data_IF_171039780915
#
_entry.id   IF_171039780915
#
_cell.length_a   1.000
_cell.length_b   1.000
_cell.length_c   1.000
_cell.angle_alpha   90.00
_cell.angle_beta   90.00
_cell.angle_gamma   90.00
#
_symmetry.space_group_name_H-M   'P 1'
#
loop_
_entity.id
_entity.type
_entity.pdbx_description
1 polymer ?
#
# COMPACT_ATOMS: atom_id res chain seq x y z
N UNK A 1 -7.15 -9.51 -35.05
CA UNK A 1 -6.70 -8.87 -33.84
C UNK A 1 -5.73 -10.01 -33.39
N UNK A 2 -4.85 -9.64 -33.02
CA UNK A 2 -3.58 -10.11 -32.30
C UNK A 2 -4.24 -9.92 -30.61
N UNK A 3 -4.66 -11.47 -30.34
CA UNK A 3 -4.39 -11.81 -28.84
C UNK A 3 -3.11 -11.41 -28.26
N UNK A 4 -2.97 -10.03 -27.97
CA UNK A 4 -1.94 -10.41 -26.58
C UNK A 4 -1.86 -11.26 -26.33
N UNK A 5 -0.93 -11.84 -25.57
CA UNK A 5 -0.66 -13.09 -24.78
C UNK A 5 -0.76 -12.64 -23.26
N UNK A 6 -0.97 -11.58 -22.92
CA UNK A 6 -0.94 -11.03 -21.68
C UNK A 6 -1.28 -12.24 -20.52
N UNK A 7 0.11 -11.96 -19.19
CA UNK A 7 -0.14 -12.83 -18.38
C UNK A 7 -1.57 -12.95 -17.35
N UNK A 8 -1.90 -13.49 -16.74
CA UNK A 8 -3.14 -13.40 -16.00
C UNK A 8 -2.58 -12.93 -14.24
N UNK A 9 -3.49 -11.79 -14.13
CA UNK A 9 -3.22 -11.19 -12.80
C UNK A 9 -4.37 -10.99 -11.72
N UNK A 10 -4.80 -11.05 -10.46
CA UNK A 10 -5.72 -10.84 -10.33
C UNK A 10 -5.12 -9.82 -9.25
N UNK A 11 -6.02 -8.89 -8.52
CA UNK A 11 -5.75 -7.81 -7.75
C UNK A 11 -7.57 -7.50 -6.52
N UNK A 12 -6.86 -7.70 -5.36
CA UNK A 12 -7.99 -7.73 -4.01
C UNK A 12 -7.72 -6.71 -3.54
N UNK A 13 -8.19 -5.36 -3.34
CA UNK A 13 -7.65 -4.56 -2.44
C UNK A 13 -9.50 -4.27 -2.14
N UNK A 14 -9.16 -2.99 -1.16
CA UNK A 14 -10.08 -2.38 -0.20
C UNK A 14 -9.39 -1.80 0.46
N UNK A 15 -10.22 -0.69 1.73
CA UNK A 15 -9.61 -0.41 2.76
C UNK A 15 -9.42 -0.88 3.98
N UNK A 16 -8.74 -0.50 5.15
CA UNK A 16 -8.21 -1.29 5.92
C UNK A 16 -9.39 -2.04 6.53
N UNK A 17 -10.02 -3.52 7.51
CA UNK A 17 -10.56 -3.95 7.91
C UNK A 17 -12.28 -4.47 7.09
N UNK A 18 -11.90 -4.30 5.61
CA UNK A 18 -13.18 -4.73 5.00
C UNK A 18 -13.26 -5.95 4.63
N UNK A 19 -11.57 -7.33 5.11
CA UNK A 19 -12.23 -8.11 5.25
C UNK A 19 -11.56 -9.10 3.85
N UNK A 20 -10.27 -8.87 3.33
CA UNK A 20 -9.26 -9.11 1.80
C UNK A 20 -9.23 -10.39 2.23
N UNK A 21 -8.19 -10.65 3.80
CA UNK A 21 -7.89 -12.02 4.04
C UNK A 21 -8.23 -13.15 3.97
N UNK A 22 -9.86 -13.04 4.61
CA UNK A 22 -10.00 -14.62 4.05
C UNK A 22 -11.03 -14.58 2.87
N UNK A 23 -11.35 -13.43 1.78
CA UNK A 23 -11.91 -13.29 0.75
C UNK A 23 -11.02 -13.69 -0.28
N UNK A 24 -9.27 -13.19 0.05
CA UNK A 24 -8.32 -13.57 -0.74
C UNK A 24 -8.23 -14.76 -0.65
N UNK A 25 -7.82 -15.97 0.33
CA UNK A 25 -7.21 -17.08 0.58
C UNK A 25 -8.74 -18.06 -0.20
N UNK A 26 -9.71 -18.09 0.29
CA UNK A 26 -10.90 -18.84 -0.43
C UNK A 26 -10.64 -18.18 -1.63
N UNK A 27 -10.45 -16.84 -2.35
CA UNK A 27 -10.25 -17.31 -3.77
C UNK A 27 -9.24 -18.03 -4.63
N UNK A 28 -8.50 -17.93 -3.78
CA UNK A 28 -6.74 -18.55 -4.09
C UNK A 28 -7.00 -19.86 -4.10
N UNK A 29 -7.77 -20.34 -3.15
CA UNK A 29 -7.93 -21.71 -2.76
C UNK A 29 -8.86 -22.24 -4.52
N UNK A 30 -10.29 -21.59 -5.05
CA UNK A 30 -10.73 -21.98 -6.02
C UNK A 30 -9.82 -21.73 -7.68
N UNK A 31 -9.08 -20.93 -7.22
CA UNK A 31 -8.33 -21.09 -8.74
C UNK A 31 -7.25 -21.42 -9.13
N UNK A 32 -6.54 -21.61 -8.10
CA UNK A 32 -4.91 -22.36 -7.87
C UNK A 32 -4.29 -21.31 -7.75
N UNK A 33 -4.68 -20.16 -6.54
CA UNK A 33 -3.36 -19.28 -6.94
C UNK A 33 -2.60 -18.63 -5.72
N UNK A 34 -1.47 -17.72 -5.90
CA UNK A 34 -0.59 -17.71 -4.83
C UNK A 34 -0.98 -16.01 -4.04
N UNK A 35 -0.70 -15.52 -3.01
CA UNK A 35 -1.10 -14.29 -2.41
C UNK A 35 0.56 -13.51 -2.39
N UNK A 36 0.08 -12.79 -2.95
CA UNK A 36 1.78 -11.46 -2.71
C UNK A 36 0.82 -10.16 -2.16
N UNK A 37 1.86 -10.09 -1.18
CA UNK A 37 0.84 -8.85 -0.43
C UNK A 37 1.44 -7.77 -0.56
N UNK A 38 0.20 -6.86 -0.80
CA UNK A 38 0.72 -5.26 -1.12
C UNK A 38 0.54 -3.75 -0.23
N UNK A 39 1.39 -4.62 1.32
CA UNK A 39 0.95 -3.83 2.15
C UNK A 39 2.31 -3.38 2.34
N UNK A 40 2.38 -2.34 2.78
CA UNK A 40 3.90 -1.78 3.25
C UNK A 40 4.31 -2.15 4.75
N UNK A 41 3.67 -2.59 5.78
CA UNK A 41 3.75 -2.72 6.80
C UNK A 41 4.01 -4.30 7.12
N UNK A 42 3.17 -5.17 6.26
CA UNK A 42 3.32 -6.93 6.35
C UNK A 42 4.18 -7.02 6.06
N UNK A 43 5.14 -6.84 5.57
CA UNK A 43 6.66 -7.08 4.72
C UNK A 43 7.83 -7.11 6.05
N UNK A 44 7.84 -6.20 6.95
CA UNK A 44 8.66 -6.39 8.04
C UNK A 44 8.51 -7.82 9.18
N UNK A 45 9.52 -8.02 9.38
CA UNK A 45 9.72 -9.35 10.82
C UNK A 45 9.20 -8.14 11.86
N UNK A 46 8.52 -9.16 13.10
CA UNK A 46 8.22 -8.61 14.16
C UNK A 46 7.76 -7.40 14.81
N UNK A 47 6.75 -7.09 12.91
CA UNK A 47 5.76 -6.14 12.96
C UNK A 47 4.42 -7.05 12.94
N UNK A 48 3.69 -7.96 13.63
CA UNK A 48 2.95 -9.18 13.50
C UNK A 48 1.32 -8.17 14.30
N UNK A 49 1.64 -7.56 15.41
CA UNK A 49 0.11 -6.79 15.30
C UNK A 49 -0.36 -5.69 15.20
N UNK A 50 0.09 -4.73 15.36
CA UNK A 50 0.15 -3.67 14.48
C UNK A 50 -0.18 -3.25 13.07
N UNK A 51 0.50 -4.16 12.51
CA UNK A 51 0.73 -4.37 11.07
C UNK A 51 -0.95 -5.17 10.36
N UNK A 52 -1.82 -6.15 11.22
CA UNK A 52 -2.27 -6.95 11.27
C UNK A 52 -1.50 -8.36 10.16
N UNK A 53 -0.72 -8.59 10.71
CA UNK A 53 0.20 -9.70 9.84
C UNK A 53 -1.28 -11.18 9.80
N UNK A 54 -1.11 -11.45 8.64
CA UNK A 54 -1.53 -13.04 9.16
C UNK A 54 -0.78 -14.02 9.43
N UNK A 55 -1.59 -14.74 10.09
CA UNK A 55 -0.61 -16.00 10.87
C UNK A 55 -0.60 -17.32 10.02
N UNK A 56 0.91 -17.83 10.03
CA UNK A 56 0.64 -19.39 9.09
C UNK A 56 -0.11 -20.11 9.52
N UNK A 57 -1.14 -20.37 10.27
CA UNK A 57 -1.68 -20.80 10.69
C UNK A 57 -3.03 -19.82 9.88
N UNK A 58 -3.14 -19.33 9.80
CA UNK A 58 -4.77 -18.36 9.04
C UNK A 58 -4.46 -19.00 7.68
N UNK A 59 -3.52 -18.54 7.20
CA UNK A 59 -3.35 -18.96 5.35
C UNK A 59 -3.55 -20.29 4.55
N UNK A 60 -4.11 -21.03 5.96
CA UNK A 60 -4.58 -22.23 5.28
C UNK A 60 -4.27 -22.87 3.87
N UNK A 61 -2.86 -23.04 3.99
CA UNK A 61 -2.36 -23.98 2.97
C UNK A 61 -1.87 -22.74 1.93
N UNK A 62 -1.95 -21.70 1.62
CA UNK A 62 -1.93 -20.83 0.17
C UNK A 62 -0.23 -20.39 0.17
N UNK A 63 0.23 -20.66 -0.23
CA UNK A 63 1.03 -19.89 -0.11
C UNK A 63 0.92 -17.77 -0.39
N UNK A 64 1.66 -17.09 0.83
CA UNK A 64 2.13 -15.72 1.16
C UNK A 64 3.36 -14.80 0.07
N UNK A 65 3.41 -14.24 0.04
CA UNK A 65 5.20 -13.52 -0.61
C UNK A 65 4.55 -12.58 -0.41
N UNK A 66 6.00 -11.33 -0.05
CA UNK A 66 6.01 -10.51 0.37
C UNK A 66 5.91 -9.99 1.95
N UNK A 67 5.48 -11.19 2.90
CA UNK A 67 5.05 -11.28 4.26
C UNK A 67 6.02 -11.82 4.96
N UNK A 68 6.48 -10.94 6.00
CA UNK A 68 7.40 -11.52 6.91
C UNK A 68 9.19 -11.64 6.15
N UNK A 69 9.31 -10.55 5.41
CA UNK A 69 10.87 -10.75 4.38
C UNK A 69 12.11 -9.88 5.14
N UNK A 70 11.67 -8.50 5.36
CA UNK A 70 12.97 -7.69 5.63
C UNK A 70 12.61 -7.34 7.60
N UNK A 71 13.93 -6.69 7.53
CA UNK A 71 13.89 -6.48 8.81
C UNK A 71 13.25 -4.99 9.19
N UNK A 72 12.82 -4.81 10.04
CA UNK A 72 12.41 -3.59 10.29
C UNK A 72 13.07 -2.15 10.24
N UNK A 73 14.42 -2.59 10.30
CA UNK A 73 15.60 -1.40 9.85
C UNK A 73 15.59 -0.86 8.57
N UNK A 74 15.45 -1.95 7.69
CA UNK A 74 15.78 -1.66 5.91
C UNK A 74 14.53 -0.53 5.66
N UNK A 75 15.05 0.20 4.32
CA UNK A 75 13.83 0.63 4.01
C UNK A 75 12.69 0.12 3.38
N UNK A 76 11.96 -0.03 3.10
CA UNK A 76 10.64 -0.30 2.25
C UNK A 76 10.04 0.44 1.19
N UNK A 77 10.09 0.71 -0.02
CA UNK A 77 9.16 1.21 -1.17
C UNK A 77 8.46 0.69 -2.06
N UNK A 78 8.17 1.97 -2.96
CA UNK A 78 7.54 1.12 -4.06
C UNK A 78 8.37 0.65 -4.96
N UNK A 79 9.97 0.90 -5.03
CA UNK A 79 10.67 -0.12 -6.30
C UNK A 79 10.85 -1.07 -5.91
N UNK A 80 11.68 -1.12 -4.40
CA UNK A 80 11.60 -2.18 -4.31
C UNK A 80 10.81 -3.66 -4.05
N UNK A 81 9.04 -3.11 -3.32
CA UNK A 81 8.37 -3.57 -3.65
C UNK A 81 8.11 -4.06 -5.07
N UNK A 82 8.07 -3.12 -6.21
CA UNK A 82 7.66 -4.12 -7.47
C UNK A 82 8.78 -4.84 -8.04
N UNK A 83 10.45 -4.78 -7.60
CA UNK A 83 10.97 -5.55 -7.90
C UNK A 83 10.56 -7.02 -7.20
N UNK A 84 10.03 -6.89 -5.97
CA UNK A 84 10.21 -8.02 -5.17
C UNK A 84 8.67 -8.82 -5.60
N UNK A 85 7.70 -8.10 -6.04
CA UNK A 85 6.19 -8.41 -6.29
C UNK A 85 6.62 -9.30 -7.74
N UNK A 86 7.23 -8.34 -8.61
CA UNK A 86 7.25 -8.70 -9.76
C UNK A 86 8.76 -10.19 -9.67
N UNK A 87 9.57 -10.31 -8.88
CA UNK A 87 10.32 -11.59 -8.80
C UNK A 87 9.05 -12.98 -8.22
N UNK A 88 8.36 -12.60 -7.36
CA UNK A 88 7.29 -13.59 -6.64
C UNK A 88 6.21 -14.13 -8.19
N UNK A 89 6.03 -12.64 -8.54
CA UNK A 89 4.98 -13.27 -9.61
C UNK A 89 5.63 -14.48 -10.77
N UNK A 90 6.86 -14.12 -11.32
CA UNK A 90 7.73 -15.26 -12.33
C UNK A 90 7.58 -16.28 -11.81
N UNK A 91 8.06 -16.83 -10.23
CA UNK A 91 7.88 -18.08 -9.59
C UNK A 91 6.58 -18.37 -9.57
N UNK A 92 5.99 -17.31 -9.35
CA UNK A 92 4.09 -18.07 -9.01
C UNK A 92 3.84 -18.76 -10.46
N UNK A 93 4.35 -17.91 -11.57
CA UNK A 93 4.20 -18.43 -12.92
C UNK A 93 4.68 -19.82 -13.41
N UNK A 94 5.74 -19.84 -13.11
CA UNK A 94 6.66 -21.26 -13.61
C UNK A 94 5.72 -22.50 -12.77
N UNK A 95 4.86 -22.02 -11.61
CA UNK A 95 4.35 -23.32 -10.74
C UNK A 95 3.22 -23.38 -11.45
N UNK A 96 2.75 -22.81 -12.53
CA UNK A 96 1.56 -22.82 -13.54
C UNK A 96 0.23 -22.22 -12.45
N UNK A 97 0.28 -21.20 -11.33
CA UNK A 97 -0.44 -20.77 -10.41
C UNK A 97 -0.68 -19.27 -10.88
N UNK A 98 -2.10 -18.72 -10.65
CA UNK A 98 -2.01 -17.38 -11.05
C UNK A 98 -1.93 -16.46 -9.44
N UNK A 99 -0.77 -15.31 -9.88
CA UNK A 99 -0.60 -14.32 -8.83
C UNK A 99 -2.04 -13.78 -8.11
N UNK A 100 -2.56 -13.30 -6.94
CA UNK A 100 -3.33 -12.82 -6.49
C UNK A 100 -2.42 -11.59 -5.71
N UNK A 101 -2.73 -10.65 -6.34
CA UNK A 101 -2.05 -9.17 -5.12
C UNK A 101 -3.01 -8.59 -4.19
N UNK A 102 -2.52 -8.50 -3.08
CA UNK A 102 -3.59 -8.16 -2.33
C UNK A 102 -3.13 -7.11 -0.91
N UNK A 103 -3.45 -6.18 -0.97
CA UNK A 103 -3.39 -5.01 -0.15
C UNK A 103 -4.47 -4.21 -0.09
N UNK A 104 -3.90 -3.04 0.73
CA UNK A 104 -4.36 -1.68 0.73
C UNK A 104 -3.59 -0.32 0.27
N UNK A 105 -2.09 -0.73 -0.36
CA UNK A 105 -1.62 0.32 -0.28
C UNK A 105 -1.38 0.47 -2.26
N UNK A 106 -2.62 1.26 -2.43
CA UNK A 106 -2.93 1.77 -4.00
C UNK A 106 -1.95 1.58 -5.02
N UNK A 107 -0.49 2.95 -4.66
CA UNK A 107 0.70 3.46 -5.11
C UNK A 107 1.41 1.76 -5.64
N UNK A 108 1.32 1.07 -4.93
CA UNK A 108 1.96 -0.42 -5.25
C UNK A 108 1.47 -1.19 -6.01
N UNK A 109 0.11 -1.08 -5.78
CA UNK A 109 -0.48 -2.02 -6.90
C UNK A 109 -0.87 -1.36 -8.41
N UNK A 110 -1.10 0.05 -8.29
CA UNK A 110 -0.48 1.21 -9.65
C UNK A 110 0.61 0.68 -10.38
N UNK A 111 2.07 0.64 -9.30
CA UNK A 111 3.19 0.68 -10.13
C UNK A 111 3.60 -1.06 -10.36
N UNK A 112 2.81 -1.97 -9.86
CA UNK A 112 3.21 -3.23 -10.45
C UNK A 112 2.34 -3.58 -11.70
N UNK A 113 1.11 -3.29 -12.23
CA UNK A 113 -0.19 -2.94 -12.92
C UNK A 113 0.50 -2.74 -13.94
N UNK A 114 0.68 -1.18 -14.02
CA UNK A 114 0.91 -0.69 -14.82
C UNK A 114 2.76 -0.39 -15.44
N UNK A 115 3.40 -1.16 -15.00
CA UNK A 115 4.56 -1.28 -15.01
C UNK A 115 5.84 0.08 -14.95
N UNK A 116 5.22 1.04 -14.00
CA UNK A 116 5.50 2.25 -13.81
C UNK A 116 7.11 1.99 -14.18
N UNK A 117 7.31 2.85 -14.64
CA UNK A 117 9.34 3.15 -14.70
C UNK A 117 9.35 4.02 -13.37
N UNK A 118 10.31 3.57 -12.21
CA UNK A 118 10.92 4.01 -11.37
C UNK A 118 12.26 4.63 -11.67
N UNK A 119 12.71 5.57 -12.59
CA UNK A 119 14.24 5.88 -13.21
C UNK A 119 14.93 6.12 -12.36
N UNK A 120 15.84 5.07 -12.23
CA UNK A 120 16.76 4.86 -11.33
C UNK A 120 17.29 6.10 -10.79
N UNK A 121 16.77 6.63 -9.37
CA UNK A 121 17.70 7.44 -8.47
C UNK A 121 18.98 7.09 -8.09
N UNK A 122 19.80 7.22 -8.70
CA UNK A 122 21.14 7.02 -8.22
C UNK A 122 20.76 8.64 -7.31
N UNK A 123 20.36 8.36 -5.93
CA UNK A 123 19.92 9.11 -4.87
C UNK A 123 21.49 9.70 -4.87
N UNK A 124 21.00 11.33 -5.68
CA UNK A 124 21.79 12.23 -4.95
C UNK A 124 21.43 12.98 -4.01
N UNK A 125 21.90 12.16 -2.78
CA UNK A 125 21.69 12.37 -1.17
C UNK A 125 21.71 13.58 -0.74
N UNK A 126 22.99 14.40 -1.70
CA UNK A 126 23.42 15.28 -1.52
C UNK A 126 22.13 16.66 -1.43
N UNK A 127 21.98 16.77 -2.86
CA UNK A 127 20.91 17.35 -3.86
C UNK A 127 19.77 17.48 -2.75
N UNK A 128 19.26 16.12 -2.08
CA UNK A 128 18.17 15.50 -1.14
C UNK A 128 17.92 17.04 0.00
N UNK A 129 19.58 16.05 0.67
CA UNK A 129 20.20 16.75 1.93
C UNK A 129 20.06 18.69 1.86
N UNK A 130 20.37 19.00 0.92
CA UNK A 130 20.33 20.65 0.43
C UNK A 130 19.26 21.09 0.70
N UNK A 131 17.90 20.66 -0.49
CA UNK A 131 16.73 20.73 -0.42
C UNK A 131 15.95 20.47 0.98
N UNK A 132 15.95 19.45 1.73
CA UNK A 132 16.04 19.27 3.20
C UNK A 132 16.23 20.54 4.07
N UNK A 133 17.47 21.15 3.91
CA UNK A 133 18.15 22.37 4.81
C UNK A 133 17.40 23.53 4.18
N UNK A 134 16.65 23.69 2.95
CA UNK A 134 16.47 24.93 2.28
C UNK A 134 15.10 24.61 3.23
N UNK A 135 14.17 23.65 3.00
CA UNK A 135 12.77 23.79 3.73
C UNK A 135 12.73 23.92 5.27
N UNK A 136 13.77 24.08 6.08
CA UNK A 136 13.99 24.24 7.46
C UNK A 136 14.52 25.46 7.65
N UNK A 137 15.44 25.99 6.84
CA UNK A 137 15.77 27.38 6.71
C UNK A 137 14.98 28.32 6.01
N UNK A 138 14.45 28.39 5.11
CA UNK A 138 13.58 29.67 4.46
C UNK A 138 12.36 28.93 4.04
N UNK A 139 11.62 27.95 4.25
CA UNK A 139 10.57 27.66 4.68
C UNK A 139 9.71 26.54 3.52
N UNK A 140 8.77 25.90 3.56
CA UNK A 140 7.73 25.14 2.81
C UNK A 140 7.96 25.55 1.44
N UNK A 141 7.34 27.17 1.52
CA UNK A 141 7.25 28.02 0.62
C UNK A 141 8.16 28.08 -0.43
N UNK A 142 9.10 28.33 -0.13
CA UNK A 142 10.38 28.87 -0.88
C UNK A 142 10.27 27.53 -1.69
N UNK A 143 10.71 26.23 -1.18
CA UNK A 143 10.78 25.17 -2.11
C UNK A 143 9.69 24.88 -2.69
N UNK A 144 8.21 25.03 -2.20
CA UNK A 144 7.38 25.31 -3.63
C UNK A 144 7.34 25.97 -4.69
N UNK A 145 7.62 27.82 -4.46
CA UNK A 145 8.41 28.01 -5.46
C UNK A 145 8.76 27.88 -6.53
N UNK A 146 10.14 27.76 -6.06
CA UNK A 146 11.28 26.55 -6.62
C UNK A 146 10.75 25.74 -7.57
N UNK A 147 9.43 24.74 -7.34
CA UNK A 147 8.65 23.62 -7.69
C UNK A 147 7.74 24.42 -9.32
N UNK A 148 7.53 25.87 -8.56
CA UNK A 148 6.47 26.55 -9.31
C UNK A 148 7.08 26.64 -10.98
N UNK A 149 8.55 27.08 -10.65
CA UNK A 149 9.48 27.65 -11.77
C UNK A 149 9.58 26.42 -12.88
N UNK A 150 9.60 25.06 -12.27
CA UNK A 150 10.31 23.85 -13.15
C UNK A 150 9.30 23.28 -13.46
N UNK A 151 8.46 22.98 -12.69
CA UNK A 151 6.93 22.16 -13.10
C UNK A 151 5.93 22.68 -12.25
N UNK A 152 5.17 23.76 -13.15
CA UNK A 152 4.40 24.74 -12.26
C UNK A 152 2.98 23.98 -12.89
N UNK A 153 2.39 22.56 -12.87
CA UNK A 153 1.77 21.78 -13.11
C UNK A 153 1.71 21.06 -11.67
N UNK A 154 2.94 20.61 -11.11
CA UNK A 154 2.92 19.68 -9.94
C UNK A 154 2.92 20.86 -9.09
N UNK A 155 3.33 22.12 -9.17
CA UNK A 155 2.96 22.76 -8.01
C UNK A 155 1.95 23.30 -8.04
N UNK A 156 1.00 23.00 -8.87
CA UNK A 156 -0.90 23.20 -8.76
C UNK A 156 -1.33 22.14 -7.84
N UNK A 157 -0.58 20.91 -7.71
CA UNK A 157 -1.11 19.68 -7.58
C UNK A 157 -0.53 19.15 -6.26
N UNK A 158 0.46 19.94 -5.77
CA UNK A 158 1.14 19.39 -4.44
C UNK A 158 1.03 20.89 -3.78
N UNK A 159 0.55 20.69 -2.47
CA UNK A 159 0.70 21.25 -1.30
C UNK A 159 1.85 21.71 -1.16
N UNK A 160 2.09 23.11 -0.82
CA UNK A 160 3.53 23.36 -0.52
C UNK A 160 4.13 22.65 1.22
N UNK A 161 2.97 22.80 2.11
CA UNK A 161 3.41 21.70 3.36
C UNK A 161 3.83 20.11 2.78
N UNK A 162 3.55 19.53 1.93
CA UNK A 162 4.18 18.31 1.17
C UNK A 162 5.41 18.00 0.86
N UNK A 163 6.34 18.90 1.79
CA UNK A 163 7.44 18.69 1.44
C UNK A 163 8.04 17.82 0.94
N UNK A 164 8.18 16.39 1.28
CA UNK A 164 8.51 15.32 0.43
C UNK A 164 8.45 14.82 -0.72
N UNK A 165 6.98 15.65 -1.22
CA UNK A 165 6.76 15.67 -2.36
C UNK A 165 7.09 16.82 -3.46
N UNK A 166 7.08 17.92 -3.04
CA UNK A 166 7.93 18.87 -3.41
C UNK A 166 9.49 18.84 -3.51
N UNK A 167 10.01 18.26 -2.76
CA UNK A 167 11.44 17.70 -2.79
C UNK A 167 11.74 16.45 -4.12
N UNK A 168 11.11 15.37 -4.31
CA UNK A 168 10.90 14.73 -4.72
C UNK A 168 10.33 15.13 -6.47
N UNK A 169 9.79 16.01 -6.13
CA UNK A 169 9.67 16.60 -7.80
C UNK A 169 10.72 17.74 -8.44
N UNK A 170 11.40 17.94 -7.55
CA UNK A 170 12.62 18.81 -8.05
C UNK A 170 14.05 18.10 -7.91
N UNK A 171 13.98 17.09 -7.48
CA UNK A 171 15.03 16.10 -7.30
C UNK A 171 15.19 15.34 -8.87
N UNK A 172 13.56 15.03 -9.36
CA UNK A 172 13.34 14.53 -11.03
C UNK A 172 13.66 15.22 -11.64
N UNK A 173 13.36 16.22 -11.62
CA UNK A 173 14.07 17.81 -13.10
C UNK A 173 15.34 17.70 -12.15
N UNK A 174 16.08 17.84 -11.70
CA UNK A 174 17.60 17.73 -11.35
C UNK A 174 18.33 17.13 -12.17
N UNK A 175 17.41 15.68 -12.38
CA UNK A 175 18.63 14.46 -12.53
C UNK A 175 17.81 14.05 -13.92
N UNK A 176 16.98 14.67 -14.75
CA UNK A 176 16.62 13.94 -15.55
C UNK A 176 16.08 14.87 -16.67
N UNK A 177 15.89 16.37 -16.17
CA UNK A 177 15.83 17.79 -16.92
C UNK A 177 14.39 17.23 -17.60
N UNK A 178 13.19 16.69 -16.94
CA UNK A 178 12.03 16.65 -17.14
C UNK A 178 11.22 16.37 -16.52
N UNK A 179 10.08 17.58 -16.57
CA UNK A 179 8.83 17.54 -15.52
C UNK A 179 8.26 16.37 -14.78
N UNK A 180 8.64 15.98 -13.29
CA UNK A 180 7.30 15.19 -12.69
C UNK A 180 5.98 14.84 -13.16
N UNK A 181 5.44 16.05 -13.14
CA UNK A 181 4.08 16.55 -13.92
C UNK A 181 3.86 15.32 -15.50
N UNK A 182 4.96 15.52 -16.43
CA UNK A 182 4.74 14.92 -17.44
C UNK A 182 4.67 13.73 -17.83
N UNK A 183 6.13 13.41 -16.88
CA UNK A 183 6.60 11.54 -16.70
C UNK A 183 5.28 10.47 -15.95
N UNK A 184 4.48 11.49 -15.18
CA UNK A 184 3.28 11.07 -14.29
C UNK A 184 2.09 10.67 -14.98
N UNK A 185 1.97 11.70 -15.78
CA UNK A 185 0.78 11.78 -17.29
C UNK A 185 1.14 10.62 -18.06
N UNK A 186 2.26 10.50 -18.35
CA UNK A 186 2.27 9.36 -19.86
C UNK A 186 2.49 7.90 -18.78
N UNK A 187 2.86 7.39 -17.47
CA UNK A 187 2.85 6.77 -17.19
C UNK A 187 1.16 6.68 -16.15
N UNK A 188 0.83 7.40 -16.63
CA UNK A 188 -1.03 7.09 -16.13
C UNK A 188 -1.59 6.75 -17.59
N UNK A 189 -1.54 6.70 -18.89
CA UNK A 189 -1.87 6.71 -20.08
C UNK A 189 -1.71 5.32 -20.63
N UNK A 190 -0.46 4.30 -19.98
CA UNK A 190 -0.19 3.02 -20.00
C UNK A 190 -1.24 2.15 -19.86
N UNK A 191 -1.28 1.23 -20.52
CA UNK A 191 -2.13 -0.19 -20.61
C UNK A 191 -1.37 -1.03 -19.54
N UNK A 192 -2.29 -1.68 -18.80
CA UNK A 192 -1.79 -3.05 -17.98
C UNK A 192 -0.66 -3.72 -18.69
N UNK A 193 0.28 -4.18 -17.60
CA UNK A 193 1.17 -5.17 -18.81
C UNK A 193 0.76 -6.67 -18.92
N UNK A 194 -0.48 -6.93 -18.05
CA UNK A 194 -1.02 -8.06 -17.94
C UNK A 194 -2.64 -7.95 -18.24
N UNK A 195 -3.53 -9.53 -18.28
CA UNK A 195 -4.56 -9.80 -18.50
C UNK A 195 -5.29 -9.49 -16.89
N UNK A 196 -6.06 -8.81 -16.77
CA UNK A 196 -5.71 -8.45 -15.19
C UNK A 196 -7.65 -8.16 -14.61
N UNK A 197 -7.54 -8.63 -13.42
CA UNK A 197 -9.09 -7.88 -12.83
C UNK A 197 -8.79 -7.91 -11.29
N UNK A 198 -9.44 -5.96 -11.70
CA UNK A 198 -9.07 -5.58 -10.45
C UNK A 198 -10.19 -5.62 -9.72
N UNK A 199 -10.25 -6.01 -8.44
CA UNK A 199 -11.19 -6.33 -7.32
C UNK A 199 -11.11 -4.68 -6.51
N UNK A 200 -11.89 -4.15 -5.70
CA UNK A 200 -11.91 -3.24 -5.04
C UNK A 200 -13.34 -4.03 -3.92
N UNK A 201 -12.67 -4.46 -2.85
CA UNK A 201 -14.10 -4.36 -1.62
C UNK A 201 -14.54 -3.04 -1.11
N UNK A 202 -15.95 -2.81 -0.92
CA UNK A 202 -16.21 -2.06 0.27
C UNK A 202 -17.67 -2.84 0.91
N UNK A 203 -17.75 -1.80 1.84
CA UNK A 203 -18.35 -2.20 2.94
C UNK A 203 -19.41 -0.85 3.52
N UNK A 204 -20.42 -0.83 4.27
CA UNK A 204 -21.05 0.05 4.91
C UNK A 204 -20.04 1.00 5.43
N UNK A 205 -19.95 2.29 5.62
CA UNK A 205 -19.13 3.04 6.48
C UNK A 205 -19.31 3.02 7.55
N UNK A 206 -20.42 2.90 8.22
CA UNK A 206 -20.41 2.81 10.03
C UNK A 206 -19.83 1.45 10.45
N UNK A 207 -20.45 0.44 9.58
CA UNK A 207 -19.40 -0.96 9.89
C UNK A 207 -18.26 -1.45 9.40
N UNK A 208 -17.77 -0.73 8.72
CA UNK A 208 -16.21 -0.28 8.38
C UNK A 208 -15.39 0.18 9.78
N UNK A 209 -16.29 1.58 10.22
CA UNK A 209 -15.37 2.52 11.19
C UNK A 209 -15.30 1.57 12.74
N UNK A 210 -16.36 0.79 12.54
CA UNK A 210 -16.91 -0.07 13.81
C UNK A 210 -15.86 -1.03 14.10
N UNK A 211 -15.53 -1.71 12.93
CA UNK A 211 -14.89 -2.90 12.82
C UNK A 211 -13.05 -2.47 12.96
N UNK A 212 -13.05 -1.24 12.38
CA UNK A 212 -11.61 -0.38 12.82
C UNK A 212 -11.44 -0.43 13.98
N UNK A 213 -12.37 0.08 14.92
CA UNK A 213 -12.08 0.85 16.14
C UNK A 213 -12.14 -0.57 17.37
N UNK A 214 -12.72 -1.73 16.78
CA UNK A 214 -12.78 -2.93 17.50
C UNK A 214 -11.56 -3.61 17.11
N UNK A 215 -10.53 -3.39 15.90
CA UNK A 215 -9.66 -4.14 15.64
C UNK A 215 -8.36 -3.33 16.61
N UNK A 216 -8.50 -2.26 16.38
CA UNK A 216 -7.34 -1.36 17.41
C UNK A 216 -7.85 -2.02 18.85
N UNK A 217 -8.67 -2.06 19.63
CA UNK A 217 -8.65 -2.75 20.62
C UNK A 217 -8.54 -3.83 21.30
N UNK A 218 -8.53 -4.96 19.59
CA UNK A 218 -8.06 -5.88 19.69
C UNK A 218 -6.52 -5.95 19.90
N UNK A 219 -5.93 -5.17 18.97
CA UNK A 219 -4.09 -5.63 18.91
C UNK A 219 -3.61 -4.68 20.42
N UNK A 220 -4.29 -3.91 21.36
CA UNK A 220 -4.20 -3.74 22.28
C UNK A 220 -4.20 -4.44 23.19
N UNK A 221 -4.82 -5.46 23.39
CA UNK A 221 -5.46 -6.74 24.21
C UNK A 221 -4.19 -7.46 23.71
N UNK A 222 -3.98 -7.85 22.13
CA UNK A 222 -3.27 -8.81 22.34
C UNK A 222 -1.36 -8.50 22.56
N UNK A 223 -1.48 -6.85 22.55
CA UNK A 223 0.00 -6.77 23.06
C UNK A 223 1.01 -5.84 22.42
N UNK A 224 -0.10 -4.82 21.58
CA UNK A 224 0.57 -3.76 20.55
C UNK A 224 1.77 -2.68 20.88
N UNK A 225 1.30 -2.71 22.38
CA UNK A 225 2.21 -1.63 23.18
C UNK A 225 3.96 -2.38 23.36
N UNK A 226 3.44 -3.89 23.74
CA UNK A 226 4.98 -4.32 23.95
C UNK A 226 5.74 -4.73 22.53
N UNK A 227 4.65 -4.93 21.46
CA UNK A 227 5.91 -4.77 20.30
C UNK A 227 6.16 -3.92 19.85
N UNK A 228 5.49 -2.81 19.87
CA UNK A 228 6.11 -1.62 19.56
C UNK A 228 7.44 -0.78 20.70
N UNK A 229 7.30 -1.65 21.97
CA UNK A 229 8.56 -0.60 22.91
C UNK A 229 9.53 -2.01 22.70
N UNK A 230 9.17 -2.89 21.77
CA UNK A 230 10.24 -3.86 22.08
C UNK A 230 11.25 -3.41 20.79
N UNK A 231 10.55 -3.25 19.47
CA UNK A 231 10.93 -2.21 18.51
C UNK A 231 11.84 -1.20 18.65
N UNK A 232 11.50 -0.32 19.63
CA UNK A 232 12.03 0.82 20.33
C UNK A 232 13.21 0.24 21.29
N UNK A 233 13.22 -0.57 21.80
CA UNK A 233 14.59 -1.34 22.69
C UNK A 233 15.62 -1.50 21.98
N UNK A 234 15.26 -2.50 20.36
CA UNK A 234 16.07 -2.68 19.33
C UNK A 234 16.94 -1.28 18.81
N UNK A 235 16.67 -0.28 19.05
CA UNK A 235 16.96 1.18 18.50
C UNK A 235 16.48 1.79 17.31
N UNK A 236 15.36 1.14 16.79
CA UNK A 236 14.26 1.82 15.67
C UNK A 236 13.82 3.28 16.60
N UNK A 237 13.84 3.84 15.50
CA UNK A 237 13.68 5.70 15.69
C UNK A 237 11.86 6.01 14.82
N UNK A 238 11.83 6.55 15.43
CA UNK A 238 10.10 7.12 15.35
C UNK A 238 10.49 7.44 13.63
N UNK A 239 10.96 7.98 13.14
CA UNK A 239 10.78 8.57 11.86
C UNK A 239 11.36 6.96 10.71
N UNK A 240 12.08 6.14 11.27
CA UNK A 240 12.55 5.03 10.75
C UNK A 240 11.01 4.56 9.31
N UNK A 241 11.04 3.91 8.86
CA UNK A 241 9.75 4.11 7.48
C UNK A 241 8.93 2.60 7.83
N UNK A 242 9.53 1.87 8.83
CA UNK A 242 8.61 1.27 9.18
C UNK A 242 7.50 1.27 10.50
N UNK A 243 8.44 2.41 11.21
CA UNK A 243 7.55 2.84 12.37
C UNK A 243 6.68 4.13 11.91
N UNK A 244 6.35 4.43 10.93
CA UNK A 244 5.43 5.27 10.33
C UNK A 244 4.58 4.56 9.88
N UNK A 245 4.70 3.36 10.39
CA UNK A 245 3.21 2.35 10.44
C UNK A 245 2.00 2.72 11.19
N UNK A 246 0.91 3.05 11.02
CA UNK A 246 -0.39 2.87 12.09
C UNK A 246 -0.54 2.58 12.46
N UNK A 247 -0.51 3.14 14.29
CA UNK A 247 -0.06 2.32 15.50
C UNK A 247 1.20 2.61 15.77
N UNK A 248 2.30 2.28 15.06
CA UNK A 248 3.99 2.23 15.91
C UNK A 248 3.93 3.77 15.73
N UNK A 249 3.41 4.67 15.45
CA UNK A 249 4.05 6.08 15.22
C UNK A 249 3.18 6.96 16.67
N UNK A 250 2.21 6.20 16.51
CA UNK A 250 1.34 6.85 17.45
C UNK A 250 1.74 6.16 19.27
N UNK A 251 2.31 5.08 18.96
CA UNK A 251 2.73 4.63 20.47
C UNK A 251 4.36 5.42 21.06
N UNK A 252 5.03 5.53 19.87
CA UNK A 252 6.14 6.18 19.48
C UNK A 252 5.78 7.45 20.91
N UNK A 253 4.83 8.31 20.39
CA UNK A 253 4.50 9.56 20.88
C UNK A 253 4.17 9.65 22.60
N UNK A 254 3.52 8.28 22.88
CA UNK A 254 3.20 7.61 23.95
C UNK A 254 4.66 7.75 25.20
N UNK A 255 5.32 6.65 23.98
CA UNK A 255 7.24 6.42 24.62
C UNK A 255 7.85 7.80 25.09
N UNK A 256 7.36 8.67 23.93
CA UNK A 256 8.57 9.90 24.27
C UNK A 256 7.54 10.83 24.87
N UNK A 257 6.38 10.58 25.69
CA UNK A 257 5.81 11.42 26.85
C UNK A 257 4.84 12.75 26.32
N UNK A 258 4.66 12.62 25.21
CA UNK A 258 3.86 13.57 24.23
C UNK A 258 2.30 13.58 24.64
N UNK A 259 1.65 12.21 24.87
CA UNK A 259 0.23 12.06 25.44
C UNK A 259 -0.02 11.14 26.25
N UNK A 260 -0.53 10.85 26.88
CA UNK A 260 -1.07 9.51 27.79
C UNK A 260 -1.50 8.49 26.56
N UNK A 261 -1.53 7.01 26.78
CA UNK A 261 -1.83 5.80 26.43
C UNK A 261 -3.20 5.84 25.65
N UNK A 262 -4.49 6.22 26.57
CA UNK A 262 -5.73 6.59 26.07
C UNK A 262 -5.82 7.42 25.06
N UNK A 263 -4.97 8.71 24.84
CA UNK A 263 -4.62 9.71 23.74
C UNK A 263 -4.44 8.89 22.46
N UNK A 264 -2.97 7.88 22.69
CA UNK A 264 -2.68 7.36 21.74
C UNK A 264 -3.67 6.05 20.79
N UNK A 265 -4.19 5.60 21.56
CA UNK A 265 -5.51 4.61 21.38
C UNK A 265 -6.53 5.47 20.56
N UNK A 266 -6.55 6.78 20.77
CA UNK A 266 -8.23 7.62 20.02
C UNK A 266 -7.44 7.92 18.52
N UNK A 267 -6.11 8.69 19.11
CA UNK A 267 -5.45 8.45 17.55
C UNK A 267 -5.63 7.82 16.85
N UNK A 268 -5.21 6.25 17.12
CA UNK A 268 -4.82 5.27 15.91
C UNK A 268 -6.51 4.68 15.05
N UNK A 269 -7.50 4.93 16.16
CA UNK A 269 -8.66 4.57 15.73
C UNK A 269 -8.88 5.80 15.27
N UNK A 270 -8.88 6.99 15.20
CA UNK A 270 -9.55 8.29 14.34
C UNK A 270 -8.41 8.03 12.90
N UNK A 271 -7.03 7.93 13.03
CA UNK A 271 -6.00 8.06 11.58
C UNK A 271 -5.87 7.06 10.94
N UNK A 272 -6.92 5.56 11.60
CA UNK A 272 -6.87 4.16 10.69
C UNK A 272 -8.20 4.73 9.91
N UNK A 273 -9.17 5.15 10.74
CA UNK A 273 -10.88 5.95 9.71
C UNK A 273 -10.39 6.56 8.64
N UNK A 274 -9.03 7.66 8.79
CA UNK A 274 -9.08 8.21 8.00
C UNK A 274 -8.19 7.86 7.14
N UNK A 275 -7.28 6.53 7.11
CA UNK A 275 -6.58 6.11 5.71
C UNK A 275 -7.77 5.29 5.25
N UNK A 276 -8.25 4.39 6.01
CA UNK A 276 -9.31 3.85 5.19
C UNK A 276 -10.18 4.87 4.31
N UNK A 277 -10.79 5.94 4.51
CA UNK A 277 -10.89 6.99 3.44
C UNK A 277 -10.00 7.21 2.42
N UNK A 278 -8.42 7.31 2.81
CA UNK A 278 -7.79 7.51 1.33
C UNK A 278 -7.78 6.73 1.05
N UNK A 279 -7.57 4.89 1.40
CA UNK A 279 -7.45 4.37 0.53
C UNK A 279 -8.67 4.47 -0.34
N UNK A 280 -10.16 4.27 -0.09
CA UNK A 280 -11.13 4.68 -1.02
C UNK A 280 -11.24 5.76 -1.56
N UNK A 281 -10.58 6.73 -1.79
CA UNK A 281 -10.64 8.03 -2.35
C UNK A 281 -9.55 7.69 -3.52
N UNK A 282 -8.63 6.41 -3.40
CA UNK A 282 -7.88 6.81 -4.53
C UNK A 282 -8.20 5.94 -5.28
N UNK A 283 -9.03 4.63 -4.73
CA UNK A 283 -9.17 3.03 -5.54
C UNK A 283 -10.84 3.94 -6.85
N UNK A 284 -11.43 4.68 -5.95
CA UNK A 284 -11.82 5.43 -6.81
C UNK A 284 -11.61 6.54 -8.05
N UNK A 285 -10.62 7.13 -8.59
CA UNK A 285 -9.43 7.19 -9.23
C UNK A 285 -9.19 6.30 -9.83
N UNK A 286 -8.96 4.62 -9.54
CA UNK A 286 -8.40 3.94 -10.58
C UNK A 286 -9.56 3.82 -11.89
N UNK A 287 -8.35 3.38 -13.19
CA UNK A 287 -9.63 2.44 -13.92
C UNK A 287 -9.71 0.98 -13.84
N UNK A 288 -10.97 0.46 -14.64
CA UNK A 288 -10.93 -0.64 -14.85
C UNK A 288 -11.12 -1.43 -13.60
N UNK A 289 -11.88 -0.78 -12.07
CA UNK A 289 -11.92 -1.45 -10.89
C UNK A 289 -13.32 -1.97 -11.11
N UNK A 290 -13.34 -3.05 -10.42
CA UNK A 290 -14.48 -3.53 -10.36
C UNK A 290 -15.09 -3.48 -8.44
N UNK A 291 -15.87 -3.12 -8.65
CA UNK A 291 -16.49 -2.72 -7.16
C UNK A 291 -17.25 -3.62 -6.93
N UNK A 292 -16.57 -4.57 -5.53
CA UNK A 292 -17.38 -5.83 -4.72
C UNK A 292 -18.28 -5.12 -3.50
N UNK A 293 -19.49 -4.49 -3.37
CA UNK A 293 -19.89 -3.66 -1.86
C UNK A 293 -20.64 -4.79 -1.23
N UNK A 294 -19.82 -5.49 -0.24
CA UNK A 294 -20.14 -6.46 0.88
C UNK A 294 -21.44 -5.90 1.49
N UNK A 295 -21.87 -4.77 1.31
CA UNK A 295 -23.56 -4.69 2.08
C UNK A 295 -24.96 -4.77 0.78
N UNK A 296 -24.15 -4.98 -0.25
CA UNK A 296 -25.33 -5.23 -2.07
C UNK A 296 -24.98 -6.65 -1.94
N UNK A 297 -24.13 -7.17 -1.95
CA UNK A 297 -23.50 -8.76 -2.10
C UNK A 297 -23.88 -9.40 -0.98
N UNK A 298 -23.91 -9.30 0.18
CA UNK A 298 -23.69 -10.02 1.47
C UNK A 298 -22.64 -10.18 2.02
N UNK A 299 -22.37 -10.31 3.30
CA UNK A 299 -21.09 -10.61 3.85
C UNK A 299 -20.36 -11.89 4.11
N UNK A 300 -21.16 -12.65 3.61
CA UNK A 300 -20.67 -14.48 3.43
C UNK A 300 -19.60 -13.74 2.46
N UNK A 301 -18.11 -14.76 2.35
CA UNK A 301 -17.15 -14.69 1.36
C UNK A 301 -17.81 -15.59 0.44
N UNK A 302 -18.58 -16.91 0.49
CA UNK A 302 -18.93 -17.71 -0.87
C UNK A 302 -19.10 -16.86 -1.93
N UNK A 303 -20.69 -16.07 -1.25
CA UNK A 303 -21.40 -15.01 -2.27
C UNK A 303 -20.07 -14.34 -3.09
N UNK A 304 -19.22 -13.47 -2.42
CA UNK A 304 -18.29 -12.71 -3.05
C UNK A 304 -17.47 -12.76 -3.67
N UNK A 305 -16.73 -14.56 -3.10
CA UNK A 305 -15.47 -15.67 -4.40
C UNK A 305 -16.50 -16.04 -5.12
N UNK A 306 -17.42 -16.17 -5.41
CA UNK A 306 -18.55 -16.49 -6.91
C UNK A 306 -18.36 -15.79 -7.75
N UNK A 307 -18.85 -14.30 -7.06
CA UNK A 307 -19.26 -12.80 -7.56
C UNK A 307 -17.76 -12.95 -8.59
N UNK A 308 -16.78 -12.91 -7.87
CA UNK A 308 -15.26 -12.88 -8.35
C UNK A 308 -14.61 -13.87 -9.44
N UNK A 309 -15.19 -15.43 -9.12
CA UNK A 309 -15.00 -16.29 -9.96
C UNK A 309 -15.74 -16.00 -11.59
N UNK A 310 -17.04 -15.42 -11.28
CA UNK A 310 -17.74 -15.10 -12.62
C UNK A 310 -16.78 -14.34 -13.75
N UNK A 311 -16.37 -13.16 -13.06
CA UNK A 311 -15.64 -11.74 -14.04
C UNK A 311 -14.53 -13.13 -14.17
N UNK A 312 -13.71 -13.88 -13.66
CA UNK A 312 -12.48 -14.17 -14.07
C UNK A 312 -12.74 -14.98 -14.99
N UNK A 313 -14.09 -15.60 -15.01
CA UNK A 313 -14.20 -16.76 -16.42
C UNK A 313 -14.41 -15.56 -17.56
N UNK A 314 -15.51 -14.70 -17.17
CA UNK A 314 -15.10 -13.59 -18.61
C UNK A 314 -14.48 -12.64 -19.40
N UNK A 315 -13.12 -12.31 -18.16
CA UNK A 315 -11.87 -12.10 -18.57
C UNK A 315 -10.93 -13.43 -19.13
N UNK A 316 -11.43 -14.57 -19.31
CA UNK A 316 -10.39 -15.90 -19.79
C UNK A 316 -9.37 -15.86 -18.73
N UNK A 317 -9.32 -15.69 -17.63
CA UNK A 317 -8.14 -15.61 -16.59
C UNK A 317 -8.38 -16.55 -15.97
N UNK A 318 -9.26 -17.71 -15.99
CA UNK A 318 -9.84 -18.86 -15.54
C UNK A 318 -10.12 -19.84 -16.68
N UNK A 319 -10.41 -20.82 -16.48
CA UNK A 319 -11.41 -21.44 -17.33
C UNK A 319 -12.62 -22.37 -17.11
#
# INVERSE_FOLDING_TARGET
MEQTNKRPLVILTGPTAVGKTAASIGLAKSIGGEIISADSMQVYKEMDIGSAKIRPEEMDGVPHHLVDVLDPSEDFNVVLFQQMAKEAMEGIYQRGHIPIVVGGTGFYIQALLYDIDFTENNADTAYREELEVLAKTQGAEYLHEMLEKVDPESAEQIHFHNIKRVIRALEYYQQTGQKISEHNEAEREKESAYNSAYFVLTDDRKILYDRIDKRVDLMMQEGLLEEVNALRLRGLKRESVAMQGLGYKELFGYFEGEYPLEESIRIIKRDTRHFAKRQLTWFRRERDVIWLDKSEIGREDEQLIQQMLTVLKEKEIIH
#
